data_IF_622984758396
#
_entry.id   IF_622984758396
#
_cell.length_a   1.000
_cell.length_b   1.000
_cell.length_c   1.000
_cell.angle_alpha   90.00
_cell.angle_beta   90.00
_cell.angle_gamma   90.00
#
_symmetry.space_group_name_H-M   'P 1'
#
loop_
_entity.id
_entity.type
_entity.pdbx_description
1 polymer ?
#
# COMPACT_ATOMS: atom_id res chain seq x y z
N UNK A 1 -4.85 8.57 -10.31
CA UNK A 1 -4.95 6.99 -10.10
C UNK A 1 -6.78 6.72 -10.06
N UNK A 2 -7.60 6.70 -11.43
CA UNK A 2 -8.69 6.36 -11.23
C UNK A 2 -8.89 4.85 -11.45
N UNK A 3 -8.64 4.37 -10.47
CA UNK A 3 -8.75 2.61 -10.03
C UNK A 3 -10.46 1.97 -9.57
N UNK A 4 -11.18 1.31 -9.70
CA UNK A 4 -12.48 1.20 -8.99
C UNK A 4 -11.90 0.56 -7.87
N UNK A 5 -11.05 -0.73 -7.45
CA UNK A 5 -10.45 -1.12 -6.54
C UNK A 5 -9.33 -0.38 -6.10
N UNK A 6 -9.18 -0.45 -4.42
CA UNK A 6 -8.19 -0.34 -4.08
C UNK A 6 -7.38 -2.02 -3.62
N UNK A 7 -6.38 -1.83 -4.05
CA UNK A 7 -4.81 -2.93 -4.08
C UNK A 7 -3.88 -3.02 -3.20
N UNK A 8 -3.32 -3.91 -3.06
CA UNK A 8 -1.87 -3.15 -2.20
C UNK A 8 -1.18 -2.41 -2.46
N UNK A 9 -1.49 -2.54 -3.83
CA UNK A 9 0.17 -1.31 -3.88
C UNK A 9 -0.18 0.19 -4.18
N UNK A 10 -1.59 0.15 -3.86
CA UNK A 10 -2.19 1.68 -3.21
C UNK A 10 -2.14 1.79 -1.94
N UNK A 11 -1.90 1.08 -0.93
CA UNK A 11 -1.62 0.98 -0.03
C UNK A 11 0.01 0.91 0.17
N UNK A 12 0.40 0.43 -0.20
CA UNK A 12 2.06 0.64 -0.68
C UNK A 12 2.96 2.42 -1.17
N UNK A 13 1.95 2.95 -1.83
CA UNK A 13 2.36 3.73 -2.42
C UNK A 13 2.01 4.90 -1.80
N UNK A 14 0.84 5.16 -0.78
CA UNK A 14 0.32 5.92 0.14
C UNK A 14 1.24 5.76 1.18
N UNK A 15 1.93 4.56 2.21
CA UNK A 15 2.88 4.83 2.77
C UNK A 15 4.43 4.75 2.14
N UNK A 16 4.93 5.03 0.89
CA UNK A 16 5.61 5.25 0.37
C UNK A 16 5.85 6.65 -0.13
N UNK A 17 5.10 7.87 -0.12
CA UNK A 17 4.41 9.43 0.02
C UNK A 17 4.21 9.80 1.29
N UNK A 18 4.48 9.47 2.14
CA UNK A 18 4.32 9.31 3.68
C UNK A 18 5.33 10.81 3.72
N UNK A 19 5.11 11.89 4.13
CA UNK A 19 6.14 12.98 4.17
C UNK A 19 6.85 12.48 5.51
N UNK A 20 6.58 12.12 6.12
CA UNK A 20 7.25 11.16 7.58
C UNK A 20 8.19 10.32 7.28
N UNK A 21 7.96 9.92 5.95
CA UNK A 21 9.05 8.95 5.85
C UNK A 21 9.63 7.21 6.38
N UNK A 22 8.22 7.53 6.84
CA UNK A 22 8.71 6.02 7.96
C UNK A 22 8.62 4.67 7.14
N UNK A 23 7.90 4.64 5.93
CA UNK A 23 7.92 3.14 5.07
C UNK A 23 8.96 3.12 4.38
N UNK A 24 10.01 4.30 3.30
CA UNK A 24 10.72 4.65 3.40
C UNK A 24 12.47 4.00 4.09
N UNK A 25 12.02 4.69 5.20
CA UNK A 25 13.35 4.90 6.53
C UNK A 25 13.43 3.53 6.87
N UNK A 26 12.36 2.48 7.06
CA UNK A 26 12.43 0.84 7.15
C UNK A 26 12.99 -0.12 6.07
N UNK A 27 12.48 0.51 5.02
CA UNK A 27 13.07 -0.29 3.44
C UNK A 27 14.56 0.02 3.68
N UNK A 28 15.20 1.38 4.12
CA UNK A 28 16.50 1.49 4.23
C UNK A 28 17.45 0.88 4.88
N UNK A 29 16.40 1.00 6.19
CA UNK A 29 16.91 0.41 7.69
C UNK A 29 16.91 -1.01 7.13
N UNK A 30 16.21 -2.02 6.46
CA UNK A 30 16.37 -3.17 6.08
C UNK A 30 17.55 -3.52 5.24
N UNK A 31 18.26 -2.73 4.39
CA UNK A 31 19.12 -2.92 3.40
C UNK A 31 18.61 -2.51 1.83
N UNK A 32 17.46 -2.34 1.94
CA UNK A 32 16.44 -1.47 0.68
C UNK A 32 16.73 -0.48 0.11
N UNK A 33 16.19 -0.46 -1.06
CA UNK A 33 16.38 0.74 -2.56
C UNK A 33 15.06 1.39 -2.14
N UNK A 34 14.55 2.34 -1.16
CA UNK A 34 13.40 2.48 -1.18
C UNK A 34 12.86 3.16 -2.64
N UNK A 35 13.28 4.74 -3.16
CA UNK A 35 13.27 5.36 -4.46
C UNK A 35 12.82 4.08 -5.83
N UNK A 36 13.70 2.61 -5.55
CA UNK A 36 13.59 1.61 -6.24
C UNK A 36 12.18 0.77 -6.07
N UNK A 37 11.66 1.17 -4.84
CA UNK A 37 10.88 0.35 -4.26
C UNK A 37 9.36 1.22 -5.12
N UNK A 38 9.72 2.43 -4.72
CA UNK A 38 8.43 4.03 -5.44
C UNK A 38 8.24 3.55 -6.72
N UNK A 39 9.45 3.12 -7.42
CA UNK A 39 9.62 3.66 -8.98
C UNK A 39 8.59 1.70 -9.67
N UNK A 40 8.95 1.39 -8.99
CA UNK A 40 8.46 -0.46 -8.66
C UNK A 40 6.94 -0.41 -9.07
N UNK A 41 6.38 0.28 -7.50
CA UNK A 41 4.80 0.58 -7.39
C UNK A 41 4.33 1.42 -8.00
N UNK A 42 5.02 2.30 -9.06
CA UNK A 42 4.39 3.68 -9.55
C UNK A 42 3.72 2.62 -11.17
N UNK A 43 5.24 1.56 -11.53
CA UNK A 43 5.11 0.77 -12.35
C UNK A 43 3.60 -0.31 -12.21
N UNK A 44 3.40 -0.92 -11.04
CA UNK A 44 2.63 -1.55 -10.98
C UNK A 44 1.06 -0.81 -10.80
N UNK A 45 0.96 0.18 -10.27
CA UNK A 45 -0.62 1.00 -10.37
C UNK A 45 -0.42 1.07 -12.10
N UNK A 46 0.47 1.30 -13.02
CA UNK A 46 0.05 2.15 -14.21
C UNK A 46 -0.58 0.85 -14.67
N UNK A 47 -0.36 -0.02 -14.52
CA UNK A 47 -0.68 -1.47 -15.10
C UNK A 47 -2.27 -1.92 -14.87
N UNK A 48 -2.75 -1.58 -13.68
CA UNK A 48 -3.98 -2.05 -13.53
C UNK A 48 -4.55 -0.87 -14.16
N UNK A 49 -6.14 -1.17 -14.59
CA UNK A 49 -6.90 -0.38 -16.03
C UNK A 49 -7.76 0.71 -14.95
N UNK A 50 -7.09 1.69 -15.89
CA UNK A 50 -8.43 3.03 -14.94
C UNK A 50 -9.68 3.05 -15.63
N UNK A 51 -10.48 3.42 -15.21
CA UNK A 51 -12.05 3.85 -14.94
C UNK A 51 -12.46 5.28 -15.27
N UNK A 52 -13.52 5.69 -16.41
CA UNK A 52 -13.91 7.08 -16.74
C UNK A 52 -15.38 6.41 -17.06
N UNK A 53 -16.30 7.66 -17.00
CA UNK A 53 -17.51 7.68 -17.06
C UNK A 53 -18.43 7.67 -15.55
N UNK A 54 -19.39 7.37 -16.32
CA UNK A 54 -20.48 7.39 -14.68
C UNK A 54 -20.36 6.50 -13.89
N UNK A 55 -19.72 5.25 -14.09
CA UNK A 55 -19.45 4.14 -13.03
C UNK A 55 -18.02 4.75 -12.49
N UNK A 56 -17.02 5.79 -12.51
CA UNK A 56 -16.04 6.34 -12.21
C UNK A 56 -15.97 7.20 -11.02
N UNK A 57 -17.48 7.03 -10.80
CA UNK A 57 -18.21 8.55 -9.37
C UNK A 57 -18.69 7.34 -8.12
N UNK A 58 -18.03 6.29 -8.53
CA UNK A 58 -18.80 5.14 -7.16
C UNK A 58 -17.26 5.32 -6.09
N UNK A 59 -17.17 5.01 -5.03
CA UNK A 59 -16.28 5.29 -3.94
C UNK A 59 -15.23 3.87 -4.21
N UNK A 60 -14.44 3.82 -4.22
CA UNK A 60 -13.06 2.03 -4.60
C UNK A 60 -13.67 1.59 -3.36
N UNK A 61 -13.83 0.14 -3.74
CA UNK A 61 -13.78 -0.60 -2.54
C UNK A 61 -12.20 -0.97 -2.20
N UNK A 62 -11.99 -1.75 -1.49
CA UNK A 62 -10.71 -2.47 -1.30
C UNK A 62 -11.01 -3.66 -1.84
N UNK A 63 -9.92 -4.22 -2.44
CA UNK A 63 -10.16 -5.68 -3.07
C UNK A 63 -9.83 -6.31 -1.82
N UNK A 64 -9.75 -7.84 -2.07
CA UNK A 64 -9.55 -9.16 -0.98
C UNK A 64 -7.96 -8.94 -0.71
N UNK A 65 -7.35 -8.65 -1.34
CA UNK A 65 -5.99 -8.89 -1.43
C UNK A 65 -5.45 -7.86 0.24
N UNK A 66 -6.10 -6.32 -0.22
CA UNK A 66 -5.81 -5.71 0.52
C UNK A 66 -6.49 -5.92 1.77
N UNK A 67 -7.92 -6.46 1.87
CA UNK A 67 -8.10 -7.07 2.84
C UNK A 67 -7.01 -7.96 3.96
N UNK A 68 -6.64 -8.55 2.95
CA UNK A 68 -5.73 -9.93 3.66
C UNK A 68 -4.54 -9.51 4.29
N UNK A 69 -4.04 -8.19 3.56
CA UNK A 69 -2.61 -7.69 4.05
C UNK A 69 -3.01 -6.51 5.11
N UNK A 70 -4.08 -6.05 5.29
CA UNK A 70 -4.65 -5.62 6.41
C UNK A 70 -5.21 -6.32 7.76
N UNK A 71 -5.48 -7.35 7.46
CA UNK A 71 -5.67 -8.39 8.22
C UNK A 71 -4.04 -8.92 9.08
N UNK A 72 -3.17 -9.33 8.15
CA UNK A 72 -2.15 -10.17 8.68
C UNK A 72 -1.43 -8.55 9.41
N UNK A 73 -1.25 -7.49 8.86
CA UNK A 73 -0.71 -6.26 9.56
C UNK A 73 -1.14 -6.02 11.05
N UNK A 74 -2.49 -6.50 11.12
CA UNK A 74 -3.37 -6.52 12.60
C UNK A 74 -2.68 -7.82 13.35
N UNK A 75 -2.50 -8.86 12.47
CA UNK A 75 -1.77 -10.10 13.95
C UNK A 75 -0.95 -9.44 14.15
N UNK A 76 0.38 -9.17 13.31
CA UNK A 76 1.60 -8.82 13.65
C UNK A 76 1.93 -7.61 14.97
N UNK A 77 0.49 -6.88 14.43
CA UNK A 77 0.70 -5.35 15.70
C UNK A 77 0.28 -6.03 16.92
N UNK A 78 -0.53 -6.82 17.07
CA UNK A 78 -1.31 -7.82 18.30
C UNK A 78 0.10 -8.47 19.20
N UNK A 79 0.91 -9.17 18.21
CA UNK A 79 1.93 -9.52 18.36
C UNK A 79 3.04 -8.91 18.72
N UNK A 80 3.60 -7.86 18.29
CA UNK A 80 4.16 -6.97 18.86
C UNK A 80 4.00 -5.99 20.25
N UNK A 81 2.69 -5.84 20.04
CA UNK A 81 2.02 -5.64 21.48
C UNK A 81 2.16 -6.15 22.97
N UNK A 82 2.18 -7.27 22.97
CA UNK A 82 2.04 -8.35 23.54
C UNK A 82 3.65 -8.44 24.20
N UNK A 83 4.70 -8.42 23.30
CA UNK A 83 6.09 -8.28 23.56
C UNK A 83 6.75 -6.92 23.81
N UNK A 84 6.16 -6.35 25.20
CA UNK A 84 7.02 -5.33 26.09
C UNK A 84 7.14 -6.32 27.38
N UNK A 85 8.58 -6.48 27.35
CA UNK A 85 9.98 -6.12 28.91
C UNK A 85 9.32 -7.71 29.70
#
# INVERSE_FOLDING_TARGET
MNHQRIAPEHLLKALLEDEQGMAAGLIQAAGGDARRATADTDAALAKIPAVSGSGAQQTPGLDNDTVRVLDSAEQVAQKADHRRW
#
